data_IF_425056674357
#
_entry.id   IF_425056674357
#
_cell.length_a   1.000
_cell.length_b   1.000
_cell.length_c   1.000
_cell.angle_alpha   90.00
_cell.angle_beta   90.00
_cell.angle_gamma   90.00
#
_symmetry.space_group_name_H-M   'P 1'
#
loop_
_entity.id
_entity.type
_entity.pdbx_description
1 polymer ?
#
# COMPACT_ATOMS: atom_id res chain seq x y z
N UNK A 1 13.20 -38.60 8.82
CA UNK A 1 12.21 -37.75 8.40
C UNK A 1 12.62 -36.37 7.75
N UNK A 2 13.31 -35.98 6.71
CA UNK A 2 13.64 -34.51 6.07
C UNK A 2 12.72 -33.53 6.65
N UNK A 3 14.04 -32.64 7.47
CA UNK A 3 12.99 -31.97 7.92
C UNK A 3 12.83 -31.12 7.11
N UNK A 4 11.41 -30.42 7.07
CA UNK A 4 11.06 -29.61 5.86
C UNK A 4 12.01 -28.53 6.23
N UNK A 5 12.35 -27.94 5.31
CA UNK A 5 12.90 -26.44 5.79
C UNK A 5 12.10 -25.70 5.95
N UNK A 6 11.84 -25.13 6.99
CA UNK A 6 10.52 -24.18 7.36
C UNK A 6 10.79 -22.72 7.15
N UNK A 7 11.93 -22.13 6.63
CA UNK A 7 12.07 -21.29 6.27
C UNK A 7 12.80 -20.88 5.05
N UNK A 8 12.04 -21.30 3.52
CA UNK A 8 11.85 -21.18 2.15
C UNK A 8 10.47 -20.39 2.21
N UNK A 9 10.63 -18.91 1.54
CA UNK A 9 9.98 -18.35 1.03
C UNK A 9 9.45 -19.33 -0.25
N UNK A 10 8.57 -18.87 -0.37
CA UNK A 10 7.83 -19.36 -1.77
C UNK A 10 7.35 -19.04 -2.81
N UNK A 11 7.81 -18.83 -3.49
CA UNK A 11 7.45 -18.00 -5.12
C UNK A 11 8.82 -17.39 -5.20
N UNK A 12 8.79 -16.59 -6.75
CA UNK A 12 9.78 -15.41 -7.25
C UNK A 12 9.46 -14.60 -6.49
N UNK A 13 10.57 -13.41 -5.70
CA UNK A 13 10.55 -12.16 -5.46
C UNK A 13 10.27 -10.88 -6.57
N UNK A 14 8.86 -10.63 -6.04
CA UNK A 14 8.91 -9.08 -7.34
C UNK A 14 9.36 -8.08 -6.01
N UNK A 15 9.96 -7.26 -7.41
CA UNK A 15 10.82 -5.73 -7.02
C UNK A 15 10.19 -4.88 -7.85
N UNK A 16 9.14 -4.15 -7.29
CA UNK A 16 8.32 -2.95 -7.26
C UNK A 16 9.28 -1.50 -6.82
N UNK A 17 9.19 -0.26 -7.89
CA UNK A 17 10.41 0.66 -7.53
C UNK A 17 8.76 1.63 -7.59
N UNK A 18 9.11 2.87 -7.13
CA UNK A 18 8.13 3.98 -6.90
C UNK A 18 8.92 5.46 -7.53
N UNK A 19 8.80 6.13 -8.62
CA UNK A 19 9.49 7.73 -8.67
C UNK A 19 8.25 8.40 -9.14
N UNK A 20 7.94 9.80 -8.63
CA UNK A 20 8.46 10.36 -7.54
C UNK A 20 7.76 9.82 -6.06
N UNK A 21 8.65 10.25 -5.35
CA UNK A 21 7.70 10.07 -4.05
C UNK A 21 6.22 10.99 -3.48
N UNK A 22 5.61 11.30 -4.60
CA UNK A 22 4.84 11.86 -4.84
C UNK A 22 3.21 11.56 -3.87
N UNK A 23 3.56 10.11 -3.94
CA UNK A 23 2.11 9.34 -3.36
C UNK A 23 2.71 8.24 -2.41
N UNK A 24 2.39 7.78 -1.18
CA UNK A 24 2.80 6.63 -0.27
C UNK A 24 1.33 6.25 1.02
N UNK A 25 1.69 5.16 0.68
CA UNK A 25 0.66 4.88 1.94
C UNK A 25 1.43 3.81 2.94
N UNK A 26 1.71 4.19 4.04
CA UNK A 26 2.69 3.30 5.14
C UNK A 26 2.09 3.47 6.61
N UNK A 27 3.30 3.30 7.61
CA UNK A 27 2.67 2.62 8.71
C UNK A 27 3.32 4.16 9.04
N UNK A 28 2.41 4.68 10.24
CA UNK A 28 2.89 5.93 11.08
C UNK A 28 3.01 5.91 12.62
N UNK A 29 3.54 6.70 13.41
CA UNK A 29 4.04 6.14 14.59
C UNK A 29 2.74 7.47 15.31
N UNK A 30 2.05 8.66 14.72
CA UNK A 30 1.12 9.40 14.86
C UNK A 30 -0.05 8.40 14.81
N UNK A 31 -0.62 8.46 16.26
CA UNK A 31 -1.91 8.01 16.60
C UNK A 31 -3.09 8.27 17.49
N UNK A 32 -4.17 7.89 17.43
CA UNK A 32 -4.90 8.03 18.37
C UNK A 32 -5.37 6.88 19.68
N UNK A 33 -5.00 5.99 18.99
CA UNK A 33 -6.06 4.71 20.19
C UNK A 33 -4.87 3.58 20.62
N UNK A 34 -5.54 2.31 21.33
CA UNK A 34 -3.84 1.87 22.53
C UNK A 34 -3.15 1.01 21.30
N UNK A 35 -2.78 1.77 20.26
CA UNK A 35 -2.30 1.02 19.39
C UNK A 35 -0.99 1.33 19.11
N UNK A 36 0.17 0.89 18.63
CA UNK A 36 1.69 1.65 18.27
C UNK A 36 1.71 2.34 17.09
N UNK A 37 1.12 1.87 15.85
CA UNK A 37 1.13 2.78 14.29
C UNK A 37 -0.45 2.79 14.27
N UNK A 38 -0.50 4.05 13.46
CA UNK A 38 -1.68 4.42 12.04
C UNK A 38 -1.31 4.02 10.67
N UNK A 39 -1.91 4.42 10.08
CA UNK A 39 -1.29 4.12 8.14
C UNK A 39 -1.85 5.55 7.95
N UNK A 40 -0.17 6.15 7.75
CA UNK A 40 -0.37 7.76 6.92
C UNK A 40 -0.49 7.42 5.77
N UNK A 41 -1.98 7.85 4.96
CA UNK A 41 -1.98 7.62 3.53
C UNK A 41 -1.19 10.02 3.14
N UNK A 42 -0.29 9.84 1.95
CA UNK A 42 0.07 10.92 2.13
C UNK A 42 0.12 11.35 0.58
N UNK A 43 0.16 12.44 0.00
CA UNK A 43 -0.01 12.68 -1.84
C UNK A 43 0.67 14.24 -1.55
N UNK A 44 2.04 14.44 -2.62
CA UNK A 44 2.72 15.46 -2.48
C UNK A 44 2.03 16.60 -3.90
N UNK A 45 0.89 16.30 -4.18
CA UNK A 45 -0.22 17.11 -5.32
C UNK A 45 0.83 17.42 -6.59
N UNK A 46 1.42 16.67 -6.81
CA UNK A 46 1.71 16.19 -8.61
C UNK A 46 0.62 15.17 -8.94
N UNK A 47 0.10 15.41 -10.43
CA UNK A 47 -0.14 14.54 -11.64
C UNK A 47 -1.64 14.47 -11.71
N UNK A 48 -1.93 13.38 -12.85
CA UNK A 48 -3.27 13.17 -13.48
C UNK A 48 -3.75 12.00 -13.03
N UNK A 49 -3.23 10.87 -12.28
CA UNK A 49 -3.50 9.71 -11.89
C UNK A 49 -2.95 9.01 -11.05
N UNK A 50 -3.43 8.81 -9.70
CA UNK A 50 -2.83 7.98 -8.71
C UNK A 50 -3.15 8.38 -6.91
N UNK A 51 -3.86 7.32 -6.59
CA UNK A 51 -4.06 7.68 -5.03
C UNK A 51 -3.49 7.08 -3.98
N UNK A 52 -3.73 7.03 -2.97
CA UNK A 52 -2.62 6.48 -1.86
C UNK A 52 -3.99 5.87 -0.90
N UNK A 53 -3.98 3.97 -0.94
CA UNK A 53 -4.70 3.79 0.14
C UNK A 53 -3.99 2.75 0.34
N UNK A 54 -4.83 2.18 1.75
CA UNK A 54 -4.67 0.92 2.44
C UNK A 54 -6.42 -0.16 2.06
N UNK A 55 -6.02 -1.23 2.26
CA UNK A 55 -7.13 -1.65 1.80
C UNK A 55 -6.75 -3.36 2.54
N UNK A 56 -8.02 -3.95 2.79
CA UNK A 56 -8.55 -4.93 3.92
C UNK A 56 -9.28 -6.02 3.39
N UNK A 57 -9.48 -7.16 3.73
CA UNK A 57 -9.99 -8.14 3.26
C UNK A 57 -11.13 -7.97 4.74
N UNK A 58 -12.79 -7.93 4.73
CA UNK A 58 -13.48 -8.04 5.52
C UNK A 58 -14.02 -8.96 6.15
N UNK A 59 -14.92 -9.11 7.37
CA UNK A 59 -15.29 -10.23 7.90
C UNK A 59 -16.12 -11.12 6.84
N UNK A 60 -15.91 -12.29 6.39
CA UNK A 60 -16.84 -13.28 5.74
C UNK A 60 -18.32 -12.98 6.37
N UNK A 61 -19.08 -13.06 4.79
CA UNK A 61 -20.39 -13.32 5.03
C UNK A 61 -21.39 -11.90 5.23
N UNK A 62 -20.94 -10.66 4.65
CA UNK A 62 -21.56 -9.43 4.49
C UNK A 62 -21.71 -9.36 3.27
N UNK A 63 -23.40 -9.43 2.88
CA UNK A 63 -23.86 -9.46 1.59
C UNK A 63 -23.77 -8.12 0.82
N UNK A 64 -24.02 -8.03 -0.42
CA UNK A 64 -24.69 -6.44 -0.19
C UNK A 64 -25.87 -6.38 0.55
N UNK A 65 -26.75 -7.39 -0.08
CA UNK A 65 -28.41 -7.15 0.30
C UNK A 65 -28.14 -6.66 2.29
N UNK A 66 -27.17 -7.18 2.71
CA UNK A 66 -27.33 -7.66 4.34
C UNK A 66 -26.61 -5.59 4.85
N UNK A 67 -25.52 -5.32 4.08
CA UNK A 67 -25.01 -4.30 3.62
C UNK A 67 -26.09 -2.98 3.59
N UNK A 68 -27.10 -3.07 2.64
CA UNK A 68 -28.14 -2.36 1.90
C UNK A 68 -28.99 -1.98 3.01
N UNK A 69 -29.81 -3.04 3.03
CA UNK A 69 -30.86 -3.47 4.18
C UNK A 69 -31.05 -3.21 5.72
N UNK A 70 -29.90 -2.79 6.53
CA UNK A 70 -29.37 -3.20 8.06
C UNK A 70 -28.76 -2.27 8.75
N UNK A 71 -27.97 -1.34 7.96
CA UNK A 71 -26.75 -0.25 8.76
C UNK A 71 -27.86 0.56 9.39
N UNK A 72 -26.69 0.23 10.55
CA UNK A 72 -27.39 1.96 12.04
C UNK A 72 -26.21 2.45 12.46
N UNK A 73 -26.40 3.62 12.18
CA UNK A 73 -25.26 4.72 12.74
C UNK A 73 -23.85 4.08 13.76
N UNK A 74 -22.98 3.76 13.32
CA UNK A 74 -22.02 3.43 14.06
C UNK A 74 -21.63 2.07 13.50
N UNK A 75 -21.70 1.56 12.59
CA UNK A 75 -21.92 0.47 11.51
C UNK A 75 -20.70 -0.11 11.06
N UNK A 76 -20.33 1.55 10.13
CA UNK A 76 -18.95 1.60 9.33
C UNK A 76 -18.51 2.77 9.70
N UNK A 77 -17.28 3.13 10.11
CA UNK A 77 -16.78 4.29 10.69
C UNK A 77 -15.10 4.25 10.53
N UNK A 78 -14.45 4.64 10.46
CA UNK A 78 -13.42 5.00 10.61
C UNK A 78 -13.37 6.55 11.48
N UNK A 79 -11.67 6.29 11.90
CA UNK A 79 -10.69 7.47 12.71
C UNK A 79 -9.83 7.82 12.03
N UNK A 80 -9.37 8.60 11.85
CA UNK A 80 -8.52 9.89 11.09
C UNK A 80 -7.84 11.26 11.14
N UNK A 81 -7.04 11.46 10.94
CA UNK A 81 -6.59 12.88 10.71
C UNK A 81 -6.14 13.67 10.44
N UNK A 82 -6.53 14.67 10.27
CA UNK A 82 -5.64 15.43 8.50
C UNK A 82 -5.11 16.41 9.12
N UNK A 83 -4.09 16.34 8.18
CA UNK A 83 -2.77 17.53 8.92
C UNK A 83 -2.87 18.53 7.55
N UNK A 84 -4.03 18.94 6.70
CA UNK A 84 -3.99 19.73 5.65
C UNK A 84 -4.85 20.18 5.88
N UNK A 85 -4.81 21.76 5.68
CA UNK A 85 -6.14 22.68 6.24
C UNK A 85 -7.73 22.88 5.02
N UNK A 86 -7.52 22.39 3.96
CA UNK A 86 -8.14 22.53 2.91
C UNK A 86 -8.27 21.08 2.20
N UNK A 87 -10.29 20.74 2.33
CA UNK A 87 -10.26 19.14 2.49
C UNK A 87 -10.15 19.31 0.15
N UNK A 88 -10.48 17.53 0.33
CA UNK A 88 -11.27 16.63 0.27
C UNK A 88 -10.40 15.29 -0.16
N UNK A 89 -11.05 14.66 -0.23
CA UNK A 89 -10.87 12.91 -1.46
C UNK A 89 -10.53 12.04 -0.46
N UNK A 90 -10.85 11.67 0.86
CA UNK A 90 -10.31 10.70 1.67
C UNK A 90 -11.68 10.03 1.46
N UNK A 91 -11.88 8.82 1.30
CA UNK A 91 -12.80 7.85 0.43
C UNK A 91 -12.53 6.43 1.14
N UNK A 92 -13.79 6.01 1.15
CA UNK A 92 -14.21 4.47 1.71
C UNK A 92 -14.84 3.79 0.37
N UNK A 93 -14.39 2.63 0.08
CA UNK A 93 -14.51 2.06 -0.89
C UNK A 93 -14.78 0.63 -0.56
N UNK A 94 -16.25 0.11 -0.68
CA UNK A 94 -16.72 -1.74 -0.69
C UNK A 94 -16.95 -2.17 -1.78
N UNK A 95 -16.34 -3.04 -2.01
CA UNK A 95 -16.48 -4.14 -3.18
C UNK A 95 -16.89 -5.40 -3.16
N UNK A 96 -18.33 -5.35 -3.32
CA UNK A 96 -18.72 -6.70 -3.47
C UNK A 96 -19.05 -7.53 -4.59
N UNK A 97 -18.50 -8.60 -4.75
CA UNK A 97 -18.20 -9.60 -6.20
C UNK A 97 -19.07 -10.67 -6.20
N UNK A 98 -19.75 -11.23 -6.94
CA UNK A 98 -20.37 -12.18 -7.34
C UNK A 98 -19.81 -13.41 -7.25
N UNK A 99 -19.81 -14.73 -6.06
CA UNK A 99 -19.87 -15.89 -6.11
C UNK A 99 -19.63 -16.57 -7.48
N UNK A 100 -20.39 -16.68 -7.95
CA UNK A 100 -20.66 -17.42 -9.19
C UNK A 100 -20.03 -16.71 -10.86
N UNK A 101 -19.76 -15.44 -10.55
CA UNK A 101 -19.43 -14.83 -12.11
C UNK A 101 -17.99 -14.05 -11.78
N UNK A 102 -17.78 -13.39 -12.27
CA UNK A 102 -16.36 -12.14 -12.59
C UNK A 102 -17.07 -11.05 -12.12
N UNK A 103 -18.24 -10.69 -12.08
CA UNK A 103 -19.15 -9.86 -11.73
C UNK A 103 -18.68 -8.74 -10.47
N UNK A 104 -18.88 -7.56 -10.48
CA UNK A 104 -18.31 -6.60 -8.86
C UNK A 104 -19.18 -5.71 -9.06
N UNK A 105 -19.37 -5.09 -8.10
CA UNK A 105 -19.71 -3.51 -7.76
C UNK A 105 -18.88 -3.21 -6.33
N UNK A 106 -18.29 -1.55 -7.00
CA UNK A 106 -17.71 -1.24 -6.25
C UNK A 106 -19.01 0.32 -5.19
N UNK A 107 -18.92 0.15 -3.89
CA UNK A 107 -19.29 1.58 -3.49
C UNK A 107 -18.74 2.04 -2.80
N UNK A 108 -18.57 3.45 -3.34
CA UNK A 108 -17.62 4.70 -2.87
C UNK A 108 -17.76 5.12 -2.03
N UNK A 109 -17.81 5.44 -0.73
CA UNK A 109 -18.45 6.53 0.31
C UNK A 109 -17.65 7.63 0.23
N UNK A 110 -18.01 9.44 0.34
CA UNK A 110 -17.56 10.18 0.02
C UNK A 110 -17.71 11.29 1.44
N UNK A 111 -18.15 10.60 2.52
CA UNK A 111 -18.52 11.66 3.61
C UNK A 111 -17.23 12.60 4.18
N UNK A 112 -16.40 12.65 3.57
CA UNK A 112 -15.56 13.54 3.82
C UNK A 112 -15.47 14.72 2.57
N UNK A 113 -16.07 14.22 1.85
CA UNK A 113 -15.47 15.17 0.21
C UNK A 113 -17.09 16.71 0.70
N UNK A 114 -16.14 17.81 1.06
CA UNK A 114 -15.81 19.15 1.23
C UNK A 114 -15.92 19.04 2.96
N UNK A 115 -15.67 18.66 3.56
CA UNK A 115 -15.09 18.47 5.14
C UNK A 115 -13.99 19.20 5.27
N UNK A 116 -13.99 20.63 5.91
CA UNK A 116 -12.41 21.27 5.97
C UNK A 116 -11.86 20.61 7.11
N UNK A 117 -10.33 20.20 7.15
CA UNK A 117 -9.81 19.13 8.52
C UNK A 117 -9.67 19.87 9.51
N UNK A 118 -10.12 19.18 10.50
CA UNK A 118 -9.36 19.74 11.99
C UNK A 118 -8.10 18.90 12.19
N UNK A 119 -7.09 19.86 13.03
CA UNK A 119 -5.96 19.15 13.25
C UNK A 119 -5.91 18.24 14.68
N UNK A 120 -7.05 17.35 14.47
CA UNK A 120 -7.84 16.26 15.59
C UNK A 120 -7.87 15.31 14.82
N UNK A 121 -7.50 14.29 16.06
CA UNK A 121 -8.47 13.01 15.81
C UNK A 121 -10.35 13.25 15.48
N UNK A 122 -10.88 12.90 14.73
CA UNK A 122 -12.35 12.81 14.02
C UNK A 122 -12.52 11.11 13.77
N UNK A 123 -13.72 10.88 14.16
CA UNK A 123 -14.68 9.58 13.87
C UNK A 123 -15.48 10.09 12.99
N UNK A 124 -15.32 9.23 11.47
CA UNK A 124 -16.21 9.38 10.21
C UNK A 124 -16.82 8.42 10.53
N UNK A 125 -18.21 8.96 10.79
CA UNK A 125 -19.55 7.66 10.71
C UNK A 125 -20.46 7.27 9.80
N UNK A 126 -20.69 6.50 8.60
CA UNK A 126 -21.33 6.31 7.56
C UNK A 126 -22.84 6.93 8.07
N UNK A 127 -23.66 7.16 7.21
CA UNK A 127 -25.04 7.83 7.32
C UNK A 127 -25.51 7.79 6.45
N UNK A 128 -27.10 7.59 6.22
CA UNK A 128 -27.88 7.35 5.34
C UNK A 128 -27.88 8.53 4.49
N UNK A 129 -27.68 9.38 4.64
CA UNK A 129 -27.89 10.82 3.81
C UNK A 129 -26.32 10.85 3.00
N UNK A 130 -25.37 10.40 3.79
CA UNK A 130 -24.30 10.51 2.61
C UNK A 130 -24.41 10.47 1.32
N UNK A 131 -23.67 11.13 0.22
CA UNK A 131 -23.27 10.87 -0.80
C UNK A 131 -22.29 10.12 -1.31
N UNK A 132 -22.37 9.41 -2.09
CA UNK A 132 -21.32 8.67 -2.66
C UNK A 132 -21.63 7.89 -4.22
N UNK A 133 -20.57 7.62 -4.84
CA UNK A 133 -20.55 6.84 -5.99
C UNK A 133 -21.20 5.05 -6.08
N UNK A 134 -21.32 4.51 -7.07
CA UNK A 134 -21.03 3.19 -7.14
C UNK A 134 -21.22 2.62 -8.38
N UNK A 135 -20.46 1.59 -9.13
CA UNK A 135 -20.39 1.58 -9.92
C UNK A 135 -19.62 0.22 -9.95
N UNK A 136 -19.38 -0.99 -11.59
CA UNK A 136 -18.75 -1.73 -11.79
C UNK A 136 -19.04 -2.45 -12.57
N UNK A 137 -18.53 -3.91 -12.84
CA UNK A 137 -19.39 -5.26 -14.02
C UNK A 137 -20.11 -5.81 -13.49
N UNK A 138 -21.17 -5.30 -14.21
CA UNK A 138 -22.34 -6.91 -14.06
C UNK A 138 -21.98 -8.16 -14.86
N UNK A 139 -22.93 -9.06 -14.22
CA UNK A 139 -22.18 -10.60 -15.02
C UNK A 139 -22.88 -10.56 -16.43
N UNK A 140 -23.27 -9.48 -17.53
CA UNK A 140 -22.61 -9.15 -18.75
C UNK A 140 -22.08 -8.95 -19.11
N UNK A 141 -21.07 -8.65 -18.27
CA UNK A 141 -19.68 -7.98 -18.99
C UNK A 141 -19.45 -6.43 -19.07
N UNK A 142 -20.97 -6.16 -18.75
CA UNK A 142 -21.43 -4.51 -19.15
C UNK A 142 -20.42 -3.85 -17.90
N UNK A 143 -19.86 -2.40 -18.36
CA UNK A 143 -19.67 -1.76 -16.49
C UNK A 143 -20.66 -0.77 -16.67
N UNK A 144 -20.95 0.04 -15.70
CA UNK A 144 -21.76 1.16 -15.00
C UNK A 144 -21.39 2.06 -14.07
N UNK A 145 -21.92 3.29 -14.20
CA UNK A 145 -21.32 3.79 -12.72
C UNK A 145 -22.00 5.15 -12.91
N UNK A 146 -22.60 5.42 -11.49
CA UNK A 146 -23.49 6.33 -11.22
C UNK A 146 -23.28 6.99 -9.85
N UNK A 147 -23.59 8.30 -9.43
CA UNK A 147 -23.34 9.26 -8.51
C UNK A 147 -25.00 9.58 -7.90
N UNK A 148 -24.80 9.87 -6.71
CA UNK A 148 -26.03 10.30 -5.49
C UNK A 148 -25.91 9.73 -4.39
N UNK A 149 -26.84 10.74 -3.65
CA UNK A 149 -27.33 10.15 -2.36
C UNK A 149 -27.06 8.92 -2.11
N UNK A 150 -26.72 8.20 -0.98
CA UNK A 150 -26.53 6.58 -0.35
C UNK A 150 -28.16 6.81 0.03
N UNK A 151 -28.96 7.96 -0.08
CA UNK A 151 -30.78 7.72 0.65
C UNK A 151 -31.39 6.76 0.99
N UNK A 152 -31.04 5.61 0.74
CA UNK A 152 -31.52 4.73 1.89
C UNK A 152 -30.26 3.40 1.38
N UNK A 153 -29.85 3.36 2.72
CA UNK A 153 -28.74 1.97 2.44
C UNK A 153 -29.97 0.22 2.13
N UNK A 154 -30.92 0.89 2.41
CA UNK A 154 -32.07 0.17 2.44
C UNK A 154 -32.94 0.18 0.78
N UNK A 155 -32.09 0.86 -0.04
CA UNK A 155 -32.58 1.47 -1.72
C UNK A 155 -31.37 0.81 -2.43
N UNK A 156 -30.44 0.95 -2.06
CA UNK A 156 -28.68 1.17 -3.08
C UNK A 156 -28.96 -0.84 -3.58
N UNK A 157 -28.96 -1.94 -3.33
CA UNK A 157 -29.08 -2.77 -4.17
C UNK A 157 -30.39 -3.09 -5.28
N UNK A 158 -31.17 -2.37 -5.02
CA UNK A 158 -32.81 -2.17 -6.03
C UNK A 158 -31.96 -1.02 -6.90
N UNK A 159 -31.41 -0.03 -6.69
CA UNK A 159 -30.84 1.05 -7.61
C UNK A 159 -29.81 0.06 -8.31
N UNK A 160 -28.64 -0.66 -8.10
CA UNK A 160 -27.80 -1.67 -8.79
C UNK A 160 -28.44 -2.49 -9.63
N UNK A 161 -29.59 -3.89 -9.14
CA UNK A 161 -30.40 -4.43 -9.72
C UNK A 161 -30.95 -3.60 -11.14
N UNK A 162 -31.43 -2.13 -10.77
CA UNK A 162 -32.45 -1.71 -11.60
C UNK A 162 -30.91 -1.16 -12.99
N UNK A 163 -29.91 -1.42 -13.06
CA UNK A 163 -28.89 -1.04 -13.90
C UNK A 163 -28.72 -1.87 -15.62
N UNK A 164 -29.68 -3.14 -15.23
CA UNK A 164 -30.27 -4.10 -15.86
C UNK A 164 -29.17 -4.94 -16.56
N UNK A 165 -27.79 -4.70 -15.58
CA UNK A 165 -26.61 -5.66 -16.05
C UNK A 165 -25.97 -6.38 -14.90
N UNK A 166 -27.04 -6.28 -13.64
CA UNK A 166 -26.93 -7.20 -12.69
C UNK A 166 -27.83 -8.10 -12.20
N UNK A 167 -27.72 -9.07 -12.04
CA UNK A 167 -29.51 -9.80 -11.81
C UNK A 167 -29.74 -10.47 -10.84
N UNK A 168 -28.61 -10.79 -9.59
CA UNK A 168 -28.84 -11.28 -8.23
C UNK A 168 -27.41 -10.41 -7.33
N UNK A 169 -28.00 -8.97 -7.24
CA UNK A 169 -26.97 -8.52 -6.43
C UNK A 169 -26.88 -8.35 -4.50
N UNK A 170 -27.79 -9.11 -4.37
CA UNK A 170 -28.27 -9.56 -2.57
C UNK A 170 -27.19 -10.86 -2.26
N UNK A 171 -26.90 -11.42 -4.06
CA UNK A 171 -25.76 -12.65 -3.37
C UNK A 171 -24.23 -12.28 -3.23
N UNK A 172 -24.16 -11.01 -3.76
CA UNK A 172 -22.63 -10.41 -3.69
C UNK A 172 -21.72 -10.47 -2.07
N UNK A 173 -21.26 -10.65 -2.25
CA UNK A 173 -19.97 -10.87 -0.97
C UNK A 173 -19.38 -9.63 -1.18
N UNK A 174 -18.73 -8.83 0.19
CA UNK A 174 -17.94 -8.11 0.30
C UNK A 174 -16.78 -8.56 0.14
N UNK A 175 -16.01 -8.48 -0.28
CA UNK A 175 -14.59 -9.25 -0.71
C UNK A 175 -13.55 -8.30 0.14
N UNK A 176 -13.68 -6.82 -0.28
CA UNK A 176 -12.43 -5.87 -0.03
C UNK A 176 -13.03 -4.14 0.37
N UNK A 177 -12.59 -4.13 1.69
CA UNK A 177 -12.83 -2.62 2.48
C UNK A 177 -11.67 -1.85 1.65
N UNK A 178 -11.45 -0.52 1.00
CA UNK A 178 -10.46 0.50 0.52
C UNK A 178 -10.60 1.63 1.70
N UNK A 179 -9.94 2.13 2.22
CA UNK A 179 -9.47 3.45 2.21
C UNK A 179 -8.51 4.32 1.47
N UNK A 180 -8.92 5.28 1.10
CA UNK A 180 -8.61 5.93 -0.02
C UNK A 180 -8.41 7.54 -0.05
N UNK A 181 -6.77 8.14 -0.26
CA UNK A 181 -7.07 9.61 -0.40
C UNK A 181 -6.57 9.78 -1.81
N UNK A 182 -7.76 10.66 -2.70
CA UNK A 182 -7.50 10.74 -4.16
C UNK A 182 -7.50 12.37 -4.46
N UNK A 183 -6.02 12.64 -4.48
CA UNK A 183 -6.58 14.49 -5.16
C UNK A 183 -5.30 14.81 -6.23
N UNK A 184 -5.60 14.94 -7.31
CA UNK A 184 -4.86 16.22 -8.26
C UNK A 184 -4.03 16.71 -7.74
N UNK A 185 -4.26 17.78 -6.53
CA UNK A 185 -3.23 18.89 -5.77
C UNK A 185 -4.02 19.54 -4.95
N UNK A 186 -3.50 20.61 -4.24
CA UNK A 186 -1.72 20.34 -3.38
C UNK A 186 -1.67 19.60 -2.47
N UNK A 187 -0.55 19.26 -1.74
CA UNK A 187 -0.26 18.34 -0.88
C UNK A 187 -1.21 17.63 0.27
N UNK A 188 -1.27 16.38 0.56
CA UNK A 188 -2.31 15.79 1.12
C UNK A 188 -1.42 14.87 2.47
N UNK A 189 -1.98 15.12 3.47
CA UNK A 189 -1.83 14.01 4.79
C UNK A 189 -2.91 13.63 5.09
N UNK A 190 -3.45 11.93 5.40
CA UNK A 190 -4.57 11.80 6.23
C UNK A 190 -3.74 10.52 6.98
N UNK A 191 -3.59 10.24 8.33
CA UNK A 191 -3.61 9.63 9.20
C UNK A 191 -5.03 8.82 9.69
N UNK A 192 -4.94 7.28 9.19
CA UNK A 192 -6.27 6.48 9.63
C UNK A 192 -5.68 5.48 10.38
N UNK A 193 -6.53 5.52 11.85
CA UNK A 193 -6.01 5.07 13.09
C UNK A 193 -6.74 3.23 13.35
N UNK A 194 -7.98 3.62 13.01
CA UNK A 194 -9.55 2.51 13.54
C UNK A 194 -10.51 2.71 12.35
N UNK A 195 -10.65 1.16 12.31
CA UNK A 195 -12.18 1.45 11.45
C UNK A 195 -12.72 0.66 11.96
N UNK A 196 -14.16 0.68 12.03
CA UNK A 196 -15.32 -0.50 12.30
C UNK A 196 -16.19 -0.90 10.68
N UNK A 197 -16.09 -1.71 10.70
CA UNK A 197 -16.88 -2.82 9.64
C UNK A 197 -17.78 -3.80 10.35
N UNK A 198 -19.43 -3.12 9.72
CA UNK A 198 -20.44 -4.18 10.38
C UNK A 198 -20.18 -4.60 11.80
N UNK A 199 -19.84 -3.35 12.60
CA UNK A 199 -19.73 -3.32 14.41
C UNK A 199 -18.58 -4.14 14.85
N UNK A 200 -17.63 -4.59 13.33
CA UNK A 200 -16.46 -4.94 14.45
C UNK A 200 -15.26 -4.05 14.19
N UNK A 201 -14.88 -3.51 15.41
CA UNK A 201 -13.41 -2.64 15.65
C UNK A 201 -12.41 -3.13 15.44
N UNK A 202 -11.35 -2.67 14.11
CA UNK A 202 -9.92 -3.17 13.96
C UNK A 202 -9.65 -1.92 14.31
N UNK A 203 -7.98 -2.80 15.12
CA UNK A 203 -7.12 -1.40 15.10
C UNK A 203 -6.02 -1.81 14.37
N UNK A 204 -5.55 -0.45 13.08
CA UNK A 204 -4.72 -0.96 12.19
C UNK A 204 -2.97 -1.13 12.65
N UNK A 205 -2.84 -2.14 12.58
CA UNK A 205 -1.07 -2.19 13.23
C UNK A 205 -0.68 -3.13 12.22
N UNK A 206 0.70 -3.15 11.96
CA UNK A 206 1.28 -4.12 11.25
C UNK A 206 0.86 -5.59 12.15
N UNK A 207 0.82 -6.72 11.63
CA UNK A 207 0.47 -8.17 12.41
C UNK A 207 0.08 -8.13 13.23
N UNK A 208 -1.26 -7.01 13.52
CA UNK A 208 -2.00 -6.99 14.42
C UNK A 208 -3.53 -8.34 14.41
N UNK A 209 -4.67 -7.69 14.74
CA UNK A 209 -5.80 -8.46 14.39
C UNK A 209 -6.47 -8.12 13.10
N UNK A 210 -6.23 -7.13 12.57
CA UNK A 210 -6.54 -6.36 11.46
C UNK A 210 -6.26 -7.55 10.14
N UNK A 211 -7.32 -7.89 9.57
CA UNK A 211 -7.48 -8.56 8.75
C UNK A 211 -6.05 -7.85 7.02
N UNK A 212 -5.89 -9.36 6.27
CA UNK A 212 -4.96 -8.41 5.62
C UNK A 212 -5.21 -7.35 5.41
N UNK A 213 -4.07 -6.62 5.64
CA UNK A 213 -3.85 -5.04 5.14
C UNK A 213 -2.96 -5.45 4.06
N UNK A 214 -3.46 -4.32 3.16
CA UNK A 214 -2.31 -4.18 1.87
C UNK A 214 -2.24 -2.45 1.56
N UNK A 215 -1.46 -2.10 1.85
CA UNK A 215 -0.07 -0.20 1.80
C UNK A 215 -0.54 -0.39 -0.06
N UNK A 216 -1.45 0.31 -0.58
CA UNK A 216 -1.20 0.21 -1.89
C UNK A 216 -1.24 2.04 -2.38
N UNK A 217 0.12 2.12 -2.75
CA UNK A 217 0.46 3.43 -3.70
C UNK A 217 0.98 2.80 -5.08
N UNK A 218 0.43 3.16 -5.94
CA UNK A 218 1.06 2.58 -7.64
C UNK A 218 2.58 2.23 -7.45
N UNK A 219 3.02 0.99 -7.26
CA UNK A 219 4.80 0.32 -7.03
C UNK A 219 4.51 0.15 -8.92
N UNK A 220 5.37 0.86 -9.94
CA UNK A 220 5.59 0.01 -10.74
C UNK A 220 6.05 -1.06 -10.75
N UNK A 221 5.87 -2.45 -11.12
CA UNK A 221 6.65 -3.81 -11.04
C UNK A 221 7.88 -3.51 -12.17
N UNK A 222 9.13 -3.81 -11.56
CA UNK A 222 10.27 -3.81 -12.36
C UNK A 222 10.38 -5.21 -13.26
N UNK A 223 10.24 -5.86 -12.34
CA UNK A 223 9.78 -7.05 -12.71
C UNK A 223 10.10 -8.57 -12.08
N UNK A 224 10.55 -9.21 -12.31
CA UNK A 224 10.92 -10.81 -11.54
C UNK A 224 12.51 -10.55 -11.16
N UNK A 225 12.51 -11.45 -9.80
CA UNK A 225 14.60 -11.37 -9.72
C UNK A 225 14.97 -12.94 -9.83
N UNK A 226 15.93 -13.44 -10.75
CA UNK A 226 16.24 -14.40 -11.44
C UNK A 226 16.44 -15.64 -9.99
N UNK A 227 17.27 -14.61 -8.84
CA UNK A 227 18.07 -15.75 -7.69
C UNK A 227 17.43 -15.00 -6.57
N UNK A 228 16.18 -14.30 -6.88
CA UNK A 228 15.60 -13.73 -5.42
C UNK A 228 16.23 -12.25 -4.84
N UNK A 229 16.74 -12.00 -4.10
CA UNK A 229 16.57 -10.90 -3.14
C UNK A 229 17.66 -10.95 -2.05
N UNK A 230 18.63 -10.34 -1.97
CA UNK A 230 19.74 -9.95 -0.55
C UNK A 230 19.34 -9.08 -0.14
N UNK A 231 19.26 -8.96 1.60
CA UNK A 231 19.52 -7.79 1.85
C UNK A 231 20.44 -7.92 3.11
N UNK A 232 21.26 -7.48 3.16
CA UNK A 232 22.83 -6.82 4.05
C UNK A 232 22.55 -5.90 4.83
N UNK A 233 21.93 -6.01 5.91
CA UNK A 233 22.36 -5.13 7.21
C UNK A 233 23.41 -5.34 8.17
N UNK A 234 24.22 -4.06 8.39
CA UNK A 234 25.57 -4.16 8.80
C UNK A 234 25.47 -2.86 9.95
N UNK A 235 25.21 -2.71 11.17
CA UNK A 235 25.55 -1.59 12.13
C UNK A 235 27.35 -1.72 12.98
N UNK A 236 28.06 -0.40 12.72
CA UNK A 236 28.93 -0.02 13.36
C UNK A 236 28.59 0.53 14.74
N UNK A 237 29.18 -0.25 15.79
CA UNK A 237 28.97 0.08 16.95
C UNK A 237 30.50 0.66 17.88
N UNK A 238 30.24 1.51 18.51
CA UNK A 238 31.14 2.30 19.57
C UNK A 238 31.37 1.45 20.77
N UNK A 239 32.30 1.32 22.05
CA UNK A 239 32.19 0.99 23.02
C UNK A 239 32.03 2.83 23.86
N UNK A 240 31.48 2.51 24.97
CA UNK A 240 30.81 3.85 26.39
C UNK A 240 31.93 3.18 27.07
N UNK A 241 33.18 3.79 26.95
CA UNK A 241 34.18 3.72 28.37
C UNK A 241 34.25 4.70 29.55
N UNK A 242 34.13 4.36 30.78
CA UNK A 242 34.49 4.83 31.49
C UNK A 242 35.67 4.47 32.70
N UNK A 243 36.22 5.94 33.23
CA UNK A 243 37.45 5.48 33.63
C UNK A 243 38.19 4.88 34.85
N UNK A 244 36.75 4.13 35.68
CA UNK A 244 36.94 3.13 36.76
C UNK A 244 36.78 1.95 36.26
N UNK A 245 36.04 1.69 35.29
CA UNK A 245 35.99 0.35 34.73
C UNK A 245 36.66 0.09 33.25
N UNK A 246 37.48 -1.53 33.48
CA UNK A 246 38.33 -1.93 32.71
C UNK A 246 37.45 -2.25 31.18
N UNK A 247 35.93 -3.05 31.36
CA UNK A 247 35.25 -2.85 30.25
C UNK A 247 34.49 -1.61 29.90
N UNK A 248 34.13 -1.87 28.75
CA UNK A 248 33.43 -0.89 27.88
C UNK A 248 31.61 -1.41 28.90
N UNK A 249 31.19 -0.26 29.54
CA UNK A 249 29.85 0.09 30.14
C UNK A 249 28.85 -0.30 29.29
N UNK A 250 28.94 0.15 28.07
CA UNK A 250 27.49 0.00 27.14
C UNK A 250 28.61 0.17 25.68
N UNK A 251 27.31 -0.39 24.64
CA UNK A 251 27.64 0.08 22.89
C UNK A 251 26.67 0.77 22.62
N UNK A 252 27.03 1.54 22.08
CA UNK A 252 25.94 2.31 21.35
C UNK A 252 26.23 2.23 19.40
N UNK A 253 24.86 2.02 18.89
CA UNK A 253 24.89 1.92 17.47
C UNK A 253 25.01 3.34 16.90
N UNK A 254 26.48 3.63 16.36
CA UNK A 254 26.77 4.74 15.18
C UNK A 254 26.72 4.96 14.16
N UNK A 255 26.60 3.77 13.53
CA UNK A 255 26.08 3.79 11.94
C UNK A 255 25.19 2.45 11.48
N UNK A 256 24.34 2.57 10.82
CA UNK A 256 23.58 1.32 10.13
C UNK A 256 23.34 1.31 9.19
N UNK A 257 23.65 0.67 8.12
CA UNK A 257 23.37 0.71 6.33
C UNK A 257 22.82 -0.92 6.24
N UNK A 258 21.55 -1.03 5.06
CA UNK A 258 21.44 -1.66 4.26
C UNK A 258 21.44 -1.47 3.17
N UNK A 259 21.75 -2.78 2.27
CA UNK A 259 21.83 -2.83 1.26
C UNK A 259 21.39 -3.71 0.25
N UNK A 260 20.64 -3.48 -0.69
CA UNK A 260 19.78 -4.45 -1.25
C UNK A 260 20.01 -4.87 -2.59
N UNK A 261 20.61 -6.17 -3.21
CA UNK A 261 21.31 -6.96 -4.34
C UNK A 261 20.12 -7.87 -4.71
N UNK A 262 19.95 -7.69 -6.23
CA UNK A 262 19.28 -8.60 -6.50
C UNK A 262 19.43 -8.21 -7.98
N UNK A 263 19.34 -10.01 -9.15
CA UNK A 263 19.72 -9.68 -10.79
C UNK A 263 18.40 -9.68 -10.88
N UNK A 264 17.96 -8.79 -11.82
CA UNK A 264 16.47 -8.39 -12.67
C UNK A 264 16.74 -9.37 -13.63
N UNK A 265 15.49 -9.78 -14.19
CA UNK A 265 15.37 -10.87 -15.38
C UNK A 265 14.70 -9.89 -16.52
N UNK A 266 14.52 -8.52 -16.43
CA UNK A 266 13.99 -7.77 -17.28
C UNK A 266 14.82 -6.88 -17.81
N UNK A 267 15.08 -6.59 -18.75
CA UNK A 267 15.50 -5.34 -19.26
C UNK A 267 15.59 -3.94 -19.91
N UNK A 268 14.41 -3.86 -19.96
CA UNK A 268 13.45 -2.58 -20.23
C UNK A 268 13.90 -1.74 -20.22
N UNK A 269 14.17 -0.42 -20.49
CA UNK A 269 14.74 0.91 -20.92
C UNK A 269 13.96 1.76 -19.36
N UNK A 270 12.69 1.30 -18.96
CA UNK A 270 12.36 1.58 -17.75
C UNK A 270 13.12 1.17 -16.12
N UNK A 271 13.06 0.21 -16.37
CA UNK A 271 13.82 -0.87 -15.60
C UNK A 271 15.05 -0.22 -15.49
N UNK A 272 16.38 -0.25 -16.31
CA UNK A 272 17.56 0.10 -16.72
C UNK A 272 17.72 1.68 -15.77
N UNK A 273 16.61 2.72 -16.35
CA UNK A 273 16.39 3.99 -15.87
C UNK A 273 16.24 4.28 -14.30
N UNK A 274 15.63 3.73 -13.77
CA UNK A 274 15.59 3.04 -12.63
C UNK A 274 16.46 2.04 -11.56
N UNK A 275 17.41 1.31 -12.17
CA UNK A 275 18.40 0.61 -11.96
C UNK A 275 19.55 1.42 -11.78
N UNK A 276 19.73 2.40 -12.64
CA UNK A 276 21.29 2.99 -12.73
C UNK A 276 20.92 4.37 -12.53
N UNK A 277 21.87 5.26 -11.37
CA UNK A 277 21.92 6.14 -11.17
C UNK A 277 22.34 7.49 -12.05
N UNK A 278 21.58 8.36 -11.92
CA UNK A 278 22.04 9.21 -13.26
C UNK A 278 21.81 8.81 -14.66
N UNK A 279 21.08 7.57 -14.66
CA UNK A 279 20.36 7.53 -16.05
C UNK A 279 19.17 8.67 -16.14
N UNK A 280 18.81 8.83 -17.72
CA UNK A 280 17.51 9.94 -17.84
C UNK A 280 17.00 9.14 -19.13
N UNK A 281 15.92 8.72 -19.13
CA UNK A 281 14.98 8.45 -19.72
C UNK A 281 14.15 9.63 -20.56
N UNK A 282 13.95 9.80 -22.46
CA UNK A 282 13.29 10.57 -22.81
C UNK A 282 12.60 9.84 -23.68
N UNK A 283 11.46 9.14 -23.89
CA UNK A 283 10.92 8.46 -24.96
C UNK A 283 11.72 7.08 -25.01
N UNK A 284 12.51 6.85 -26.49
CA UNK A 284 12.95 5.16 -26.35
C UNK A 284 14.49 5.83 -26.31
N UNK A 285 14.57 6.64 -25.43
CA UNK A 285 16.92 7.14 -25.87
C UNK A 285 16.55 6.81 -24.06
N UNK A 286 17.77 6.37 -23.79
CA UNK A 286 18.44 6.05 -22.41
C UNK A 286 19.62 6.74 -22.38
N UNK A 287 19.86 7.56 -21.72
CA UNK A 287 20.99 8.42 -21.60
C UNK A 287 21.92 8.00 -20.03
N UNK A 288 23.28 7.66 -20.03
CA UNK A 288 23.60 7.35 -18.67
C UNK A 288 24.63 8.62 -18.50
N UNK A 289 24.68 9.45 -17.56
CA UNK A 289 26.09 9.97 -16.71
C UNK A 289 25.05 11.65 -17.04
N UNK A 290 23.79 12.02 -17.66
CA UNK A 290 23.09 13.21 -17.98
C UNK A 290 22.06 13.51 -17.11
N UNK A 291 21.87 12.57 -15.60
CA UNK A 291 21.17 12.39 -14.28
C UNK A 291 21.38 12.99 -13.63
N UNK A 292 20.55 12.87 -12.44
CA UNK A 292 20.95 13.59 -11.29
C UNK A 292 21.09 11.97 -10.32
N UNK A 293 21.70 12.00 -9.39
CA UNK A 293 21.16 10.98 -8.50
C UNK A 293 19.93 10.77 -7.57
N UNK A 294 18.88 9.46 -8.23
CA UNK A 294 17.41 9.28 -8.18
C UNK A 294 17.18 8.37 -6.37
N UNK A 295 16.48 9.12 -5.98
CA UNK A 295 16.16 8.23 -4.19
C UNK A 295 14.78 7.87 -5.02
N UNK A 296 14.12 7.06 -4.60
CA UNK A 296 13.19 5.93 -4.88
C UNK A 296 12.79 4.85 -3.67
N UNK A 297 11.23 4.63 -3.50
CA UNK A 297 10.91 3.86 -2.76
C UNK A 297 11.05 2.21 -3.53
N UNK A 298 11.56 0.95 -2.19
CA UNK A 298 11.55 -0.14 -3.07
C UNK A 298 10.70 -0.75 -2.30
N UNK A 299 10.12 -2.17 -2.93
CA UNK A 299 9.21 -3.24 -2.12
C UNK A 299 9.26 -3.95 -2.87
N UNK A 300 9.86 -4.99 -1.40
CA UNK A 300 9.96 -6.66 -1.93
C UNK A 300 8.70 -7.32 -1.87
N UNK A 301 8.18 -8.21 -2.75
CA UNK A 301 7.49 -8.99 -1.71
C UNK A 301 7.41 -10.55 -1.95
N UNK A 302 7.00 -11.43 -1.41
CA UNK A 302 7.07 -12.92 -1.52
C UNK A 302 6.20 -13.50 -0.20
N UNK A 303 5.49 -14.81 -0.55
CA UNK A 303 5.20 -15.87 0.26
C UNK A 303 5.43 -16.67 1.37
N UNK A 304 5.57 -16.42 2.56
CA UNK A 304 5.81 -16.99 3.38
C UNK A 304 5.66 -18.07 3.66
N UNK A 305 6.45 -19.02 4.11
CA UNK A 305 5.92 -20.53 4.22
C UNK A 305 5.15 -21.10 5.08
N UNK A 306 4.33 -20.46 5.64
CA UNK A 306 3.26 -20.02 6.47
C UNK A 306 1.98 -19.30 5.75
N UNK A 307 2.48 -19.31 4.32
CA UNK A 307 0.72 -18.33 3.53
C UNK A 307 0.85 -17.02 4.06
N UNK A 308 1.35 -16.70 4.61
CA UNK A 308 1.58 -14.60 4.73
C UNK A 308 2.31 -14.17 3.77
N UNK A 309 1.48 -12.93 2.97
CA UNK A 309 2.42 -12.38 1.95
C UNK A 309 3.81 -11.40 2.92
N UNK A 310 4.85 -11.84 2.49
CA UNK A 310 6.18 -10.79 3.17
C UNK A 310 6.29 -9.59 2.34
N UNK A 311 5.94 -8.61 3.11
CA UNK A 311 6.45 -7.25 2.14
C UNK A 311 7.70 -6.56 3.54
N UNK A 312 8.62 -6.03 2.60
CA UNK A 312 9.88 -5.47 2.95
C UNK A 312 9.75 -4.16 2.18
N UNK A 313 9.71 -3.07 3.11
CA UNK A 313 9.31 -1.77 2.45
C UNK A 313 10.77 -0.91 2.89
N UNK A 314 11.28 -0.20 1.90
CA UNK A 314 12.44 0.96 2.22
C UNK A 314 11.45 2.38 1.55
N UNK A 315 11.40 3.08 2.53
CA UNK A 315 10.94 4.96 1.83
C UNK A 315 11.64 5.38 1.13
N UNK A 316 13.39 4.93 1.28
CA UNK A 316 14.31 5.98 0.38
C UNK A 316 15.69 5.06 -0.02
N UNK A 317 15.87 4.64 -0.79
CA UNK A 317 16.82 3.89 -1.07
C UNK A 317 17.12 4.81 -2.83
N UNK A 318 18.97 4.48 -2.97
CA UNK A 318 19.52 4.96 -3.95
C UNK A 318 19.68 3.63 -4.84
N UNK A 319 19.87 3.51 -6.11
CA UNK A 319 20.47 3.13 -7.11
C UNK A 319 22.20 3.14 -6.62
N UNK A 320 23.05 2.01 -6.15
CA UNK A 320 24.24 2.18 -6.13
C UNK A 320 25.28 0.91 -6.58
N UNK A 321 26.51 0.86 -6.77
CA UNK A 321 27.08 0.05 -7.53
C UNK A 321 27.34 -0.17 -9.12
N UNK A 322 28.01 -0.87 -9.53
CA UNK A 322 28.34 -1.42 -10.94
C UNK A 322 27.33 -2.29 -11.49
N UNK A 323 26.60 -1.48 -12.50
CA UNK A 323 24.95 -2.44 -13.38
C UNK A 323 26.32 -3.05 -14.68
N UNK A 324 26.19 -4.14 -14.60
CA UNK A 324 26.62 -4.32 -15.51
C UNK A 324 25.42 -5.63 -16.68
N UNK A 325 25.77 -5.45 -17.85
CA UNK A 325 24.57 -6.24 -18.61
C UNK A 325 25.64 -6.80 -19.42
N UNK A 326 25.34 -8.39 -19.75
CA UNK A 326 26.03 -9.22 -20.93
C UNK A 326 25.19 -9.30 -22.23
N UNK A 327 25.37 -8.74 -23.73
CA UNK A 327 24.81 -8.50 -24.42
C UNK A 327 25.40 -10.18 -25.31
N UNK A 328 24.69 -11.27 -24.70
CA UNK A 328 24.81 -12.30 -25.60
C UNK A 328 23.90 -13.43 -26.22
N UNK A 329 24.28 -14.07 -27.69
CA UNK A 329 23.55 -14.34 -28.11
C UNK A 329 22.86 -15.45 -27.91
N UNK A 330 21.20 -15.64 -27.17
CA UNK A 330 20.96 -16.74 -26.51
C UNK A 330 21.15 -17.11 -25.18
N UNK A 331 21.72 -15.89 -24.55
CA UNK A 331 21.48 -16.13 -23.30
C UNK A 331 20.68 -14.64 -22.37
N UNK A 332 20.21 -15.14 -21.33
CA UNK A 332 18.74 -13.86 -21.02
C UNK A 332 19.86 -12.89 -20.91
N UNK A 333 19.59 -11.48 -20.62
CA UNK A 333 20.23 -10.62 -20.37
C UNK A 333 19.88 -10.39 -18.89
N UNK A 334 20.49 -10.72 -17.84
CA UNK A 334 20.05 -9.84 -16.70
C UNK A 334 20.95 -8.69 -15.95
N UNK A 335 20.65 -8.22 -15.32
CA UNK A 335 20.94 -7.03 -15.19
C UNK A 335 21.21 -6.77 -13.71
N UNK A 336 22.02 -6.89 -12.96
CA UNK A 336 22.24 -7.06 -11.55
C UNK A 336 22.30 -5.51 -11.11
N UNK A 337 21.77 -5.15 -10.05
CA UNK A 337 21.39 -4.42 -9.01
C UNK A 337 21.55 -4.04 -7.60
N UNK A 338 22.46 -2.88 -7.20
CA UNK A 338 22.58 -2.51 -5.66
C UNK A 338 21.41 -1.28 -5.64
N UNK A 339 20.93 -1.04 -4.36
CA UNK A 339 20.09 0.02 -4.12
C UNK A 339 21.00 -0.21 -2.34
N UNK A 340 20.99 1.18 -1.74
CA UNK A 340 21.12 1.45 -0.42
C UNK A 340 20.26 2.13 0.03
N UNK A 341 19.91 1.88 1.15
CA UNK A 341 18.50 2.60 1.88
C UNK A 341 19.44 3.66 2.21
N UNK A 342 18.49 4.51 2.59
CA UNK A 342 18.81 6.26 3.12
C UNK A 342 17.93 6.27 4.42
N UNK A 343 18.32 6.71 5.62
CA UNK A 343 16.83 7.15 6.49
C UNK A 343 16.01 8.41 6.33
N UNK A 344 14.88 8.24 5.95
CA UNK A 344 13.88 9.06 6.26
C UNK A 344 13.73 9.66 7.52
N UNK A 345 12.90 11.38 7.39
CA UNK A 345 12.39 11.69 8.50
C UNK A 345 11.93 11.14 9.65
N UNK A 346 11.84 10.66 10.60
CA UNK A 346 11.36 10.32 11.28
C UNK A 346 10.26 8.90 11.46
N UNK A 347 11.33 8.28 10.18
CA UNK A 347 10.44 6.76 9.91
C UNK A 347 11.85 5.91 10.19
N UNK A 348 11.48 4.60 10.06
CA UNK A 348 12.54 3.80 9.78
C UNK A 348 13.10 3.47 8.47
N UNK A 349 14.17 3.06 8.31
CA UNK A 349 14.74 3.17 7.24
C UNK A 349 14.82 1.58 6.02
N UNK A 350 14.24 0.72 6.80
CA UNK A 350 13.62 -0.32 6.15
C UNK A 350 12.96 -0.94 7.30
N UNK A 351 11.19 -1.99 7.03
CA UNK A 351 10.44 -2.62 7.65
C UNK A 351 10.08 -3.79 7.10
N UNK A 352 10.18 -4.62 7.48
CA UNK A 352 9.18 -5.99 7.37
C UNK A 352 8.71 -6.17 7.90
N UNK A 353 7.27 -6.82 6.88
CA UNK A 353 6.34 -7.29 7.82
C UNK A 353 5.80 -8.30 7.06
N UNK A 354 4.81 -9.41 7.95
CA UNK A 354 4.03 -10.45 7.21
C UNK A 354 2.86 -10.01 7.54
N UNK A 355 2.48 -9.46 6.15
CA UNK A 355 0.52 -9.52 6.24
C UNK A 355 0.10 -10.80 6.16
N UNK A 356 -1.07 -10.77 6.48
CA UNK A 356 -2.21 -12.02 5.95
C UNK A 356 -2.26 -11.64 4.71
N UNK A 357 -2.09 -12.89 3.19
CA UNK A 357 -1.95 -12.79 1.99
C UNK A 357 -3.42 -12.82 1.10
#
# INVERSE_FOLDING_TARGET
MAKNSQNVLTGVAELAVRQPLDALAQWSTIQQFAGVESVRLYKGGSGNAGSTHFQMVPPTGITLANWTTGISAGHYSFYHYLQAIRANWVQMEFRFEDPNSDAWVEITWMGLQNALGTAAWVQQILLDADEGGYGGIGELGASFFNFGPLTAMSGMAAAIDGEGVVTDSSDWILERVRLELWEAAPERTCYVDSIVINNVAYTIEPGGTAPAMSLSSPFVEVGYTEDGVTITYTGDTADVEVEEETFPIDRVLTKETAEITCNMAESSLANLNNAMAGAVLVGNLLTIGAGVNKTMNLRIQAITPAGFLRQIFIPKATATGAVGMAYKKGEKTIVPVTFQALKPANEPAVTIVDNAA
#
